data_IF_635242142485
#
_entry.id   IF_635242142485
#
_cell.length_a   1.000
_cell.length_b   1.000
_cell.length_c   1.000
_cell.angle_alpha   90.00
_cell.angle_beta   90.00
_cell.angle_gamma   90.00
#
_symmetry.space_group_name_H-M   'P 1'
#
loop_
_entity.id
_entity.type
_entity.pdbx_description
1 polymer ?
#
# COMPACT_ATOMS: atom_id res chain seq x y z
N UNK A 1 -4.36 28.94 -19.67
CA UNK A 1 -4.12 27.53 -18.57
C UNK A 1 -2.44 27.11 -18.90
N UNK A 2 -1.49 27.53 -17.81
CA UNK A 2 -0.28 27.50 -18.53
C UNK A 2 0.30 25.82 -18.19
N UNK A 3 0.98 25.33 -19.25
CA UNK A 3 1.65 23.48 -18.46
C UNK A 3 2.07 23.42 -17.07
N UNK A 4 2.27 24.62 -16.51
CA UNK A 4 3.11 24.81 -15.15
C UNK A 4 1.90 23.97 -14.03
N UNK A 5 1.02 24.90 -14.14
CA UNK A 5 -0.56 25.25 -13.46
C UNK A 5 -1.20 23.30 -13.82
N UNK A 6 -0.98 22.74 -15.44
CA UNK A 6 -1.49 21.73 -15.24
C UNK A 6 -0.61 20.45 -14.47
N UNK A 7 0.35 20.65 -14.44
CA UNK A 7 1.54 19.99 -13.82
C UNK A 7 1.60 19.53 -12.65
N UNK A 8 1.08 20.78 -11.86
CA UNK A 8 0.63 20.90 -10.71
C UNK A 8 -0.58 19.84 -9.74
N UNK A 9 -1.95 20.21 -10.47
CA UNK A 9 -3.18 19.78 -10.72
C UNK A 9 -2.94 18.12 -10.90
N UNK A 10 -1.75 17.64 -12.10
CA UNK A 10 -2.15 16.01 -11.75
C UNK A 10 -0.84 15.88 -10.53
N UNK A 11 -0.12 16.31 -9.95
CA UNK A 11 0.89 16.04 -9.18
C UNK A 11 -0.53 16.27 -7.90
N UNK A 12 -1.13 16.85 -7.37
CA UNK A 12 -1.84 17.03 -6.06
C UNK A 12 -3.01 15.76 -6.60
N UNK A 13 -3.47 15.61 -7.49
CA UNK A 13 -4.57 14.31 -7.58
C UNK A 13 -3.55 13.17 -7.91
N UNK A 14 -2.63 13.07 -7.86
CA UNK A 14 -1.58 11.98 -7.68
C UNK A 14 -1.61 11.10 -5.92
N UNK A 15 -0.88 12.43 -5.83
CA UNK A 15 -0.87 12.74 -4.09
C UNK A 15 -2.22 11.76 -3.10
N UNK A 16 -3.32 13.18 -3.47
CA UNK A 16 -4.59 12.66 -2.91
C UNK A 16 -4.96 11.05 -3.20
N UNK A 17 -4.90 10.33 -4.13
CA UNK A 17 -5.04 9.26 -4.24
C UNK A 17 -4.05 8.30 -4.03
N UNK A 18 -2.81 8.66 -3.51
CA UNK A 18 -1.69 7.70 -3.45
C UNK A 18 -2.14 7.69 -1.90
N UNK A 19 -2.56 8.26 -1.49
CA UNK A 19 -3.46 7.99 0.13
C UNK A 19 -4.03 6.92 0.44
N UNK A 20 -5.64 6.86 -0.95
CA UNK A 20 -6.31 5.97 -0.75
C UNK A 20 -5.72 5.08 -1.50
N UNK A 21 -4.53 4.76 -2.14
CA UNK A 21 -4.24 3.61 -2.86
C UNK A 21 -3.38 2.57 -1.76
N UNK A 22 -2.54 3.40 -0.59
CA UNK A 22 -1.69 2.91 0.18
C UNK A 22 -2.42 2.75 1.33
N UNK A 23 -3.45 2.89 1.37
CA UNK A 23 -4.60 1.79 2.19
C UNK A 23 -4.92 0.56 1.67
N UNK A 24 -5.23 0.49 0.58
CA UNK A 24 -5.55 -0.73 -0.63
C UNK A 24 -4.19 -1.57 -0.72
N UNK A 25 -3.06 -0.91 -1.04
CA UNK A 25 -1.91 -1.93 -1.00
C UNK A 25 -1.06 -2.07 0.31
N UNK A 26 -1.82 -1.74 1.49
CA UNK A 26 -1.24 -2.16 3.05
C UNK A 26 -2.10 -2.74 3.19
N UNK A 27 -2.93 -3.23 3.06
CA UNK A 27 -4.50 -4.52 3.45
C UNK A 27 -3.77 -5.84 2.92
N UNK A 28 -3.48 -5.86 1.44
CA UNK A 28 -2.90 -6.74 0.76
C UNK A 28 -1.47 -7.18 1.40
N UNK A 29 -0.56 -6.75 1.22
CA UNK A 29 0.62 -6.65 2.54
C UNK A 29 0.72 -6.93 3.98
N UNK A 30 -0.85 -6.65 4.80
CA UNK A 30 -0.99 -7.02 5.73
C UNK A 30 -1.14 -8.19 6.00
N UNK A 31 -2.33 -8.64 4.85
CA UNK A 31 -2.74 -10.18 4.93
C UNK A 31 -2.04 -11.05 4.29
N UNK A 32 -1.12 -10.69 3.47
CA UNK A 32 0.37 -11.73 2.93
C UNK A 32 1.08 -11.55 4.10
N UNK A 33 1.33 -10.95 5.28
CA UNK A 33 2.48 -10.70 6.34
C UNK A 33 1.64 -12.03 7.42
N UNK A 34 0.67 -11.52 7.54
CA UNK A 34 -0.39 -12.37 8.85
C UNK A 34 -0.31 -13.73 7.85
N UNK A 35 -0.32 -14.15 6.66
CA UNK A 35 -0.45 -15.56 6.23
C UNK A 35 1.14 -16.40 6.34
N UNK A 36 2.25 -15.50 6.02
CA UNK A 36 3.77 -15.75 6.42
C UNK A 36 3.76 -15.64 7.70
N UNK A 37 3.07 -15.18 9.11
CA UNK A 37 3.64 -15.31 10.64
C UNK A 37 2.77 -16.30 10.75
N UNK A 38 1.26 -16.51 10.52
CA UNK A 38 1.04 -18.30 10.99
C UNK A 38 1.34 -18.91 10.42
N UNK A 39 2.15 -19.14 9.34
CA UNK A 39 2.83 -20.38 8.58
C UNK A 39 4.16 -20.51 9.31
N UNK A 40 5.08 -19.07 9.91
CA UNK A 40 6.49 -19.54 10.63
C UNK A 40 6.13 -20.04 12.13
N UNK A 41 4.69 -19.12 12.84
CA UNK A 41 4.13 -19.80 13.95
C UNK A 41 3.99 -21.50 14.47
N UNK A 42 3.56 -21.82 12.52
CA UNK A 42 3.16 -23.45 12.68
C UNK A 42 4.12 -24.02 12.63
N UNK A 43 4.93 -23.78 12.03
CA UNK A 43 6.27 -24.86 12.09
C UNK A 43 7.21 -24.33 13.34
N UNK A 44 7.22 -23.58 14.07
CA UNK A 44 7.43 -23.02 14.91
C UNK A 44 7.16 -23.93 16.59
N UNK A 45 6.23 -24.19 16.65
CA UNK A 45 5.03 -24.88 17.24
C UNK A 45 5.50 -26.39 16.46
N UNK A 46 6.00 -26.72 15.33
CA UNK A 46 6.13 -28.23 15.31
C UNK A 46 6.96 -28.44 15.70
N UNK A 47 8.07 -27.79 15.93
CA UNK A 47 9.50 -28.27 16.52
C UNK A 47 9.62 -28.29 18.16
#
# INVERSE_FOLDING_TARGET
MTAKTLALLLAAAAALSACNTIAGAGEDVSAAGSAVTNSADNVQQKM
#
